data_IF_324073188847
#
_entry.id   IF_324073188847
#
_cell.length_a   1.000
_cell.length_b   1.000
_cell.length_c   1.000
_cell.angle_alpha   90.00
_cell.angle_beta   90.00
_cell.angle_gamma   90.00
#
_symmetry.space_group_name_H-M   'P 1'
#
loop_
_entity.id
_entity.type
_entity.pdbx_description
1 polymer ?
#
# COMPACT_ATOMS: atom_id res chain seq x y z
N UNK A 1 -13.47 27.55 -4.11
CA UNK A 1 -13.84 27.26 -2.58
C UNK A 1 -15.01 26.06 -2.52
N UNK A 2 -15.48 26.09 -2.62
CA UNK A 2 -16.83 25.08 -2.52
C UNK A 2 -15.87 23.57 -2.57
N UNK A 3 -15.16 23.03 -3.72
CA UNK A 3 -14.38 21.95 -4.10
C UNK A 3 -13.26 21.51 -2.94
N UNK A 4 -12.72 23.11 -2.39
CA UNK A 4 -11.63 22.63 -1.56
C UNK A 4 -12.05 22.51 0.28
N UNK A 5 -13.53 22.91 0.21
CA UNK A 5 -14.19 23.07 1.48
C UNK A 5 -14.60 21.62 1.70
N UNK A 6 -15.46 20.70 0.24
CA UNK A 6 -15.29 19.70 0.62
C UNK A 6 -14.42 18.69 0.80
N UNK A 7 -13.39 19.09 0.22
CA UNK A 7 -12.75 17.96 0.37
C UNK A 7 -11.51 17.74 1.65
N UNK A 8 -11.87 19.17 1.87
CA UNK A 8 -11.38 19.51 3.70
C UNK A 8 -11.97 18.86 4.50
N UNK A 9 -13.79 18.79 4.18
CA UNK A 9 -14.59 18.36 4.93
C UNK A 9 -14.71 16.50 5.39
N UNK A 10 -14.06 16.09 4.26
CA UNK A 10 -14.17 14.71 3.70
C UNK A 10 -12.63 13.90 4.31
N UNK A 11 -11.70 14.97 4.10
CA UNK A 11 -10.33 14.59 4.70
C UNK A 11 -10.57 14.42 6.11
N UNK A 12 -10.96 15.46 6.97
CA UNK A 12 -11.44 15.53 8.25
C UNK A 12 -12.32 14.53 9.16
N UNK A 13 -13.40 14.49 8.18
CA UNK A 13 -14.36 13.30 8.79
C UNK A 13 -13.48 12.11 8.77
N UNK A 14 -13.08 11.81 7.70
CA UNK A 14 -12.20 10.41 7.53
C UNK A 14 -11.21 10.22 9.02
N UNK A 15 -10.27 11.33 8.83
CA UNK A 15 -9.30 11.17 10.58
C UNK A 15 -9.66 11.59 11.63
N UNK A 16 -11.10 12.05 11.79
CA UNK A 16 -12.02 12.33 12.59
C UNK A 16 -12.52 10.71 13.21
N UNK A 17 -13.09 9.96 12.00
CA UNK A 17 -13.68 8.57 12.42
C UNK A 17 -12.30 7.35 13.08
N UNK A 18 -11.57 7.71 11.91
CA UNK A 18 -10.40 6.81 12.11
C UNK A 18 -9.89 6.75 13.76
N UNK A 19 -9.72 8.02 13.99
CA UNK A 19 -8.74 8.97 15.48
C UNK A 19 -10.13 8.13 16.41
N UNK A 20 -11.45 8.23 16.24
CA UNK A 20 -12.42 8.14 17.41
C UNK A 20 -12.47 6.62 17.56
N UNK A 21 -12.32 5.70 16.44
CA UNK A 21 -12.49 4.14 16.53
C UNK A 21 -11.54 3.74 17.33
N UNK A 22 -9.81 4.44 17.02
CA UNK A 22 -8.91 4.10 17.80
C UNK A 22 -8.36 4.41 19.36
N UNK A 23 -9.33 5.56 19.44
CA UNK A 23 -9.27 6.04 20.84
C UNK A 23 -10.20 4.79 21.58
N UNK A 24 -11.33 4.46 20.91
CA UNK A 24 -12.07 3.16 21.94
C UNK A 24 -11.52 1.80 21.95
N UNK A 25 -10.69 1.50 20.85
CA UNK A 25 -10.40 0.29 21.26
C UNK A 25 -8.92 0.06 22.16
N UNK A 26 -8.27 0.98 22.51
CA UNK A 26 -7.13 1.67 23.37
C UNK A 26 -7.29 1.39 24.65
N UNK A 27 -8.59 1.28 25.50
CA UNK A 27 -8.91 1.75 26.74
C UNK A 27 -8.98 0.16 27.37
N UNK A 28 -8.24 -0.10 28.27
CA UNK A 28 -8.28 -1.08 28.87
C UNK A 28 -7.31 -2.29 29.03
N UNK A 29 -6.38 -2.31 28.71
CA UNK A 29 -5.11 -3.06 28.52
C UNK A 29 -4.49 -2.82 29.80
N UNK A 30 -3.68 -4.31 29.95
CA UNK A 30 -2.81 -4.01 31.32
C UNK A 30 -1.53 -3.75 30.63
N UNK A 31 -0.54 -2.68 31.48
CA UNK A 31 0.67 -1.70 30.89
C UNK A 31 1.63 -2.19 32.16
N UNK A 32 3.36 -2.58 31.54
CA UNK A 32 4.00 -2.83 32.47
C UNK A 32 4.56 -1.45 33.62
N UNK A 33 4.67 -1.57 34.56
CA UNK A 33 5.23 -1.00 35.77
C UNK A 33 6.41 -1.16 36.17
N UNK A 34 7.29 -0.74 36.45
CA UNK A 34 9.00 -0.91 36.46
C UNK A 34 9.12 -2.19 36.32
N UNK A 35 9.74 -2.89 34.96
CA UNK A 35 9.66 -3.70 34.50
C UNK A 35 8.83 -5.20 35.34
N UNK A 36 7.70 -4.84 35.35
CA UNK A 36 6.87 -5.99 36.07
C UNK A 36 5.38 -5.87 35.20
N UNK A 37 4.64 -7.13 34.88
CA UNK A 37 3.77 -6.64 34.09
C UNK A 37 2.78 -8.02 34.72
N UNK A 38 1.90 -7.16 35.21
CA UNK A 38 1.22 -8.53 35.87
C UNK A 38 -1.07 -8.77 35.28
N UNK A 39 -0.21 -10.45 35.11
CA UNK A 39 -1.20 -10.30 34.33
C UNK A 39 -2.44 -11.64 35.21
N UNK A 40 -2.14 -11.75 36.38
CA UNK A 40 -3.00 -12.71 36.87
C UNK A 40 -4.35 -12.36 37.36
N UNK A 41 -5.14 -11.17 36.74
CA UNK A 41 -6.62 -11.33 36.78
C UNK A 41 -6.62 -10.93 34.56
N UNK A 42 -5.38 -11.45 34.07
CA UNK A 42 -6.22 -11.35 32.69
C UNK A 42 -6.49 -12.59 32.32
N UNK A 43 -7.62 -12.92 32.04
CA UNK A 43 -8.33 -14.25 31.46
C UNK A 43 -8.11 -14.51 29.79
N UNK A 44 -6.82 -15.25 29.30
CA UNK A 44 -6.49 -15.02 27.65
C UNK A 44 -7.77 -15.69 26.84
N UNK A 45 -8.44 -16.47 27.11
CA UNK A 45 -9.56 -16.97 26.70
C UNK A 45 -10.28 -16.15 26.79
N UNK A 46 -11.01 -15.48 27.63
CA UNK A 46 -11.99 -14.43 27.25
C UNK A 46 -11.40 -13.13 27.06
N UNK A 47 -10.18 -12.47 27.38
CA UNK A 47 -9.73 -11.19 26.85
C UNK A 47 -8.92 -11.21 25.88
N UNK A 48 -8.27 -12.25 24.99
CA UNK A 48 -7.75 -12.53 24.20
C UNK A 48 -6.44 -12.06 24.09
N UNK A 49 -5.89 -11.64 22.97
CA UNK A 49 -4.03 -11.05 22.99
C UNK A 49 -4.09 -9.87 23.88
N UNK A 50 -2.79 -9.72 24.73
CA UNK A 50 -2.62 -8.45 25.57
C UNK A 50 -1.08 -7.81 24.84
N UNK A 51 -1.30 -6.66 24.12
CA UNK A 51 0.75 -6.12 24.73
C UNK A 51 0.81 -5.93 25.81
N UNK A 52 1.99 -6.16 25.51
CA UNK A 52 2.50 -6.46 26.67
C UNK A 52 3.54 -4.96 26.84
N UNK A 53 3.39 -3.78 26.44
CA UNK A 53 3.64 -2.37 26.88
C UNK A 53 4.05 -2.17 27.85
N UNK A 54 4.44 -1.24 28.29
CA UNK A 54 4.84 0.19 29.07
C UNK A 54 6.62 0.09 29.62
N UNK A 55 6.39 0.36 30.73
CA UNK A 55 8.09 0.55 31.12
C UNK A 55 8.35 -0.75 31.41
N UNK A 56 9.87 -1.00 30.80
CA UNK A 56 10.91 -2.21 30.59
C UNK A 56 11.90 -1.69 31.25
N UNK A 57 12.74 -2.58 31.96
CA UNK A 57 14.14 -2.37 32.25
C UNK A 57 14.88 -2.52 31.10
N UNK A 58 15.83 -1.63 30.97
CA UNK A 58 16.84 -0.86 30.16
C UNK A 58 18.16 -1.18 30.28
N UNK A 59 18.55 -1.88 29.64
CA UNK A 59 20.73 -1.74 29.79
C UNK A 59 21.35 -1.33 28.37
N UNK A 60 21.50 -0.04 28.39
CA UNK A 60 21.91 0.47 26.88
C UNK A 60 23.45 -0.15 26.97
N UNK A 61 23.72 -0.41 25.60
CA UNK A 61 25.22 -1.02 25.56
C UNK A 61 25.84 -2.23 25.96
N UNK A 62 24.71 -3.16 26.44
CA UNK A 62 25.06 -4.53 26.40
C UNK A 62 24.09 -5.34 25.68
N UNK A 63 24.23 -6.41 26.12
CA UNK A 63 23.84 -7.77 25.47
C UNK A 63 24.10 -8.87 26.75
N UNK A 64 22.75 -8.42 27.25
CA UNK A 64 22.62 -9.44 28.74
C UNK A 64 21.96 -11.03 28.04
N UNK A 65 22.46 -11.85 28.63
CA UNK A 65 21.80 -13.06 28.65
C UNK A 65 20.80 -13.54 30.19
N UNK A 66 19.88 -14.66 30.13
CA UNK A 66 19.61 -14.48 31.47
C UNK A 66 20.24 -15.30 32.28
N UNK A 67 21.62 -15.87 32.22
CA UNK A 67 22.69 -16.20 33.15
C UNK A 67 23.07 -15.45 33.78
N UNK A 68 23.35 -14.07 33.34
CA UNK A 68 23.91 -12.33 33.91
C UNK A 68 23.01 -12.11 34.65
N UNK A 69 21.29 -12.41 34.61
CA UNK A 69 20.45 -11.91 35.63
C UNK A 69 20.26 -12.46 36.96
N UNK A 70 20.64 -14.53 36.75
CA UNK A 70 20.72 -15.19 37.26
C UNK A 70 21.67 -15.40 38.35
N UNK A 71 23.04 -14.78 37.83
CA UNK A 71 24.00 -14.98 39.33
C UNK A 71 23.79 -13.62 39.23
N UNK A 72 23.83 -12.42 41.05
CA UNK A 72 24.34 -11.48 41.11
C UNK A 72 25.83 -11.46 41.81
N UNK A 73 26.68 -10.76 41.07
CA UNK A 73 27.87 -10.71 41.35
C UNK A 73 28.33 -10.39 42.74
N UNK A 74 28.82 -10.71 43.81
CA UNK A 74 28.51 -10.78 45.11
C UNK A 74 29.75 -8.99 45.39
N UNK A 75 30.08 -8.48 44.39
CA UNK A 75 30.73 -7.49 44.41
C UNK A 75 29.88 -5.98 43.91
N UNK A 76 28.46 -6.48 43.80
CA UNK A 76 27.39 -5.40 43.72
C UNK A 76 27.77 -4.93 42.35
N UNK A 77 28.18 -5.16 41.50
CA UNK A 77 28.44 -4.49 40.17
C UNK A 77 26.79 -5.73 38.94
N UNK A 78 26.16 -5.42 39.39
CA UNK A 78 25.09 -5.64 39.15
C UNK A 78 24.55 -4.42 38.33
N UNK A 79 24.18 -4.68 36.77
CA UNK A 79 24.19 -4.01 36.01
C UNK A 79 22.63 -3.40 36.51
N UNK A 80 22.75 -1.93 36.45
CA UNK A 80 21.83 -1.15 36.78
C UNK A 80 20.79 -0.75 35.70
N UNK A 81 19.54 -0.75 35.71
CA UNK A 81 18.66 -0.50 34.80
C UNK A 81 18.21 0.91 34.74
N UNK A 82 18.01 1.40 33.34
CA UNK A 82 17.18 2.43 33.22
C UNK A 82 15.64 1.78 32.44
N UNK A 83 14.72 2.73 32.73
CA UNK A 83 13.33 2.70 32.43
C UNK A 83 13.20 3.34 31.33
N UNK A 84 12.68 2.41 30.63
CA UNK A 84 12.45 2.99 28.91
C UNK A 84 10.76 2.32 28.74
N UNK A 85 10.02 3.34 27.93
CA UNK A 85 8.70 3.28 27.48
C UNK A 85 8.48 2.07 26.34
N UNK A 86 8.22 1.05 25.89
CA UNK A 86 7.85 0.18 25.12
C UNK A 86 6.05 0.31 24.68
N UNK A 87 5.60 0.22 23.67
CA UNK A 87 6.98 0.58 22.44
C UNK A 87 7.69 2.12 22.27
N UNK A 88 8.65 2.13 21.97
CA UNK A 88 9.54 3.36 21.60
C UNK A 88 10.99 3.03 21.31
N UNK A 89 11.63 4.37 20.98
CA UNK A 89 12.71 4.28 20.26
C UNK A 89 13.79 4.67 21.82
N UNK A 90 14.61 3.93 21.75
CA UNK A 90 15.73 4.04 22.58
C UNK A 90 16.60 5.60 22.42
N UNK A 91 16.38 6.48 21.41
CA UNK A 91 17.28 7.79 21.28
C UNK A 91 17.00 8.51 22.49
N UNK A 92 16.29 8.44 23.56
CA UNK A 92 16.15 9.17 24.53
C UNK A 92 17.62 8.86 25.35
N UNK A 93 17.67 7.58 25.83
CA UNK A 93 18.69 6.75 26.22
C UNK A 93 20.15 6.76 26.34
N UNK A 94 20.40 6.59 24.66
CA UNK A 94 21.73 6.39 23.95
C UNK A 94 21.50 6.81 22.65
N UNK A 95 22.58 6.55 21.88
CA UNK A 95 22.56 6.75 20.48
C UNK A 95 22.09 5.77 20.12
N UNK A 96 21.10 6.01 18.59
CA UNK A 96 20.56 5.14 17.87
C UNK A 96 21.00 4.23 17.56
N UNK A 97 22.30 4.17 17.79
CA UNK A 97 23.03 3.09 16.55
C UNK A 97 23.59 2.29 17.97
N UNK A 98 23.55 1.01 18.16
CA UNK A 98 24.51 0.53 19.41
C UNK A 98 23.50 -0.90 19.63
N UNK A 99 23.88 -1.29 20.77
CA UNK A 99 22.87 -2.84 21.64
C UNK A 99 22.53 -2.63 22.82
N UNK A 100 21.27 -3.19 23.12
CA UNK A 100 20.89 -2.84 24.47
C UNK A 100 20.26 -3.97 24.57
N UNK A 101 19.58 -4.29 26.10
CA UNK A 101 18.70 -5.35 26.53
C UNK A 101 17.59 -4.58 27.35
N UNK A 102 16.54 -5.28 26.61
CA UNK A 102 15.34 -5.42 27.43
C UNK A 102 14.87 -6.35 28.11
N UNK A 103 14.32 -5.96 29.65
CA UNK A 103 13.66 -6.95 30.51
C UNK A 103 12.55 -6.79 30.90
N UNK A 104 11.57 -8.04 30.77
CA UNK A 104 10.22 -7.88 31.46
C UNK A 104 10.06 -9.06 32.27
N UNK A 105 9.54 -8.44 33.23
CA UNK A 105 9.09 -10.11 34.54
C UNK A 105 7.46 -9.57 34.22
N UNK A 106 6.87 -10.93 33.72
CA UNK A 106 5.38 -11.18 33.72
C UNK A 106 4.98 -12.07 34.64
N UNK A 107 3.60 -11.68 35.24
CA UNK A 107 2.99 -12.39 36.57
C UNK A 107 1.90 -13.08 35.88
N UNK A 108 1.97 -14.46 36.05
CA UNK A 108 0.63 -14.93 34.71
C UNK A 108 0.03 -16.06 36.16
N UNK A 109 -1.48 -16.11 36.23
CA UNK A 109 -2.73 -16.50 37.04
C UNK A 109 -2.43 -17.90 36.48
N UNK A 110 -2.64 -18.56 35.43
CA UNK A 110 -3.19 -19.75 35.12
C UNK A 110 -1.60 -20.13 33.99
N UNK A 111 -0.97 -21.53 33.99
CA UNK A 111 0.37 -21.44 33.39
C UNK A 111 0.67 -22.64 32.89
N UNK A 112 -0.46 -23.62 32.45
CA UNK A 112 -0.23 -24.72 32.00
C UNK A 112 -0.52 -24.98 30.17
N UNK A 113 -0.75 -24.29 29.95
CA UNK A 113 -0.79 -23.71 28.37
C UNK A 113 0.35 -23.58 27.12
N UNK A 114 -0.11 -23.99 26.16
CA UNK A 114 1.26 -22.93 25.21
C UNK A 114 0.94 -21.54 24.69
N UNK A 115 1.88 -20.75 24.72
CA UNK A 115 1.76 -19.52 25.54
C UNK A 115 2.24 -18.97 23.56
N UNK A 116 1.77 -17.80 23.00
CA UNK A 116 2.80 -17.32 21.83
C UNK A 116 3.16 -15.57 22.40
N UNK A 117 4.15 -15.39 21.61
CA UNK A 117 4.52 -14.22 21.83
C UNK A 117 5.27 -13.61 20.01
N UNK A 118 4.31 -12.03 19.54
CA UNK A 118 4.09 -12.01 18.09
C UNK A 118 4.98 -10.70 18.51
N UNK A 119 6.00 -10.26 17.73
CA UNK A 119 6.94 -8.99 17.52
C UNK A 119 6.15 -8.53 15.95
N UNK A 120 6.41 -7.34 16.23
CA UNK A 120 6.08 -6.58 14.67
C UNK A 120 7.26 -6.04 14.34
N UNK A 121 7.47 -4.52 14.25
CA UNK A 121 8.67 -4.09 13.94
C UNK A 121 9.77 -4.24 14.65
N UNK A 122 10.63 -4.29 15.16
CA UNK A 122 11.93 -3.75 16.15
C UNK A 122 13.26 -3.80 15.40
N UNK A 123 13.55 -2.90 15.40
CA UNK A 123 14.96 -1.84 15.21
C UNK A 123 16.23 -2.42 15.46
N UNK A 124 17.24 -3.07 15.47
CA UNK A 124 17.41 -3.75 13.58
C UNK A 124 16.90 -5.42 14.22
N UNK A 125 17.98 -6.21 14.50
CA UNK A 125 18.44 -7.42 15.01
C UNK A 125 17.90 -7.63 16.31
N UNK A 126 17.02 -8.75 16.60
CA UNK A 126 16.52 -8.88 17.92
C UNK A 126 16.60 -11.00 18.34
N UNK A 127 16.68 -10.78 19.19
CA UNK A 127 17.00 -12.02 19.76
C UNK A 127 15.58 -12.38 21.03
N UNK A 128 14.68 -13.01 21.33
CA UNK A 128 14.21 -13.39 22.82
C UNK A 128 14.25 -14.39 23.01
N UNK A 129 14.47 -14.20 24.64
CA UNK A 129 14.56 -15.30 25.34
C UNK A 129 12.93 -15.52 26.64
N UNK A 130 12.65 -16.25 26.57
CA UNK A 130 11.82 -16.83 27.23
C UNK A 130 11.75 -17.96 28.22
N UNK A 131 11.58 -17.58 29.95
CA UNK A 131 12.22 -18.27 31.03
C UNK A 131 13.25 -18.96 30.74
N UNK A 132 14.21 -18.16 29.82
CA UNK A 132 15.90 -18.62 29.86
C UNK A 132 16.16 -19.23 28.71
N UNK A 133 15.63 -19.61 27.78
CA UNK A 133 15.24 -20.25 26.38
C UNK A 133 15.53 -19.14 25.14
N UNK A 134 16.31 -19.30 24.26
CA UNK A 134 16.11 -18.33 22.92
C UNK A 134 14.45 -18.95 22.44
N UNK A 135 13.58 -18.08 22.48
CA UNK A 135 12.30 -19.21 21.50
C UNK A 135 12.72 -18.04 19.91
N UNK A 136 13.31 -17.14 20.00
CA UNK A 136 12.73 -16.57 18.65
C UNK A 136 14.08 -15.24 18.33
N UNK A 137 14.28 -15.10 16.77
CA UNK A 137 15.31 -13.83 16.50
C UNK A 137 14.92 -13.60 15.10
N UNK A 138 15.22 -12.31 14.93
CA UNK A 138 15.18 -11.65 13.75
C UNK A 138 16.41 -10.97 13.54
N UNK A 139 17.37 -11.81 12.45
CA UNK A 139 18.87 -11.30 12.01
C UNK A 139 20.37 -12.00 13.05
N UNK A 140 20.79 -11.43 13.27
CA UNK A 140 21.71 -11.78 14.40
C UNK A 140 22.29 -10.76 15.23
N UNK A 141 22.12 -10.28 16.44
CA UNK A 141 21.76 -9.18 17.60
C UNK A 141 23.78 -9.11 17.93
N UNK A 142 24.61 -9.59 17.36
CA UNK A 142 26.15 -9.42 17.90
C UNK A 142 26.65 -8.31 17.64
N UNK A 143 27.90 -7.93 17.91
CA UNK A 143 28.71 -6.83 17.79
C UNK A 143 29.82 -7.42 16.86
N UNK A 144 30.04 -6.08 16.00
CA UNK A 144 31.06 -6.97 15.12
C UNK A 144 30.58 -7.46 13.66
N UNK A 145 31.65 -8.33 13.07
CA UNK A 145 31.32 -9.10 11.76
C UNK A 145 29.82 -9.84 12.17
N UNK A 146 29.74 -10.65 13.10
CA UNK A 146 28.76 -11.39 13.34
C UNK A 146 27.47 -10.58 13.50
N UNK A 147 27.24 -9.18 13.38
CA UNK A 147 25.98 -8.67 13.14
C UNK A 147 25.42 -8.96 11.75
N UNK A 148 24.59 -9.21 11.75
CA UNK A 148 23.49 -9.08 10.22
C UNK A 148 22.02 -8.46 10.85
N UNK A 149 22.05 -7.36 9.99
CA UNK A 149 21.11 -6.51 9.94
C UNK A 149 19.59 -7.09 9.37
N UNK A 150 18.58 -7.43 9.93
CA UNK A 150 17.24 -8.37 9.72
C UNK A 150 16.15 -7.72 10.52
N UNK A 151 14.43 -7.06 10.10
CA UNK A 151 13.92 -6.92 10.92
C UNK A 151 12.43 -7.29 10.61
N UNK A 152 12.48 -8.68 10.44
CA UNK A 152 11.51 -9.58 10.23
C UNK A 152 10.54 -9.82 11.51
N UNK A 153 9.32 -9.50 11.16
CA UNK A 153 8.03 -10.23 12.46
C UNK A 153 8.28 -11.20 13.22
N UNK A 154 8.81 -11.57 14.22
CA UNK A 154 8.81 -12.93 14.46
C UNK A 154 7.76 -13.38 15.16
N UNK A 155 7.24 -14.81 15.48
CA UNK A 155 5.98 -15.46 16.41
C UNK A 155 6.80 -16.53 16.60
N UNK A 156 7.02 -16.77 18.09
CA UNK A 156 7.41 -18.01 18.59
C UNK A 156 6.45 -18.34 19.73
N UNK A 157 6.48 -19.81 20.05
CA UNK A 157 5.59 -20.61 20.97
C UNK A 157 6.58 -21.16 22.12
N UNK A 158 6.12 -20.95 23.21
CA UNK A 158 6.52 -21.30 24.27
C UNK A 158 5.60 -22.10 25.63
N UNK A 159 6.46 -22.53 26.50
CA UNK A 159 5.49 -22.66 27.68
C UNK A 159 5.79 -21.35 29.15
N UNK A 160 4.65 -21.13 29.64
CA UNK A 160 5.28 -20.43 31.36
C UNK A 160 4.25 -21.32 31.85
N UNK A 161 5.57 -20.87 33.03
CA UNK A 161 4.89 -21.63 34.52
C UNK A 161 3.72 -20.71 34.84
N UNK A 162 2.52 -21.37 35.75
CA UNK A 162 2.04 -20.47 36.71
C UNK A 162 3.10 -19.53 37.49
N UNK A 163 2.55 -17.98 37.73
CA UNK A 163 3.63 -17.31 38.56
C UNK A 163 4.07 -16.04 38.02
N UNK A 164 6.18 -16.07 38.18
CA UNK A 164 6.80 -15.45 37.39
C UNK A 164 7.72 -16.05 36.57
N UNK A 165 7.02 -15.39 35.40
CA UNK A 165 8.13 -15.78 34.08
C UNK A 165 8.66 -14.33 33.47
N UNK A 166 10.14 -14.48 32.98
CA UNK A 166 10.78 -13.19 32.44
C UNK A 166 11.13 -13.50 30.72
N UNK A 167 10.83 -12.06 30.13
CA UNK A 167 11.11 -11.98 28.93
C UNK A 167 12.63 -11.15 29.07
N UNK A 168 13.39 -11.37 28.14
CA UNK A 168 14.56 -10.47 27.68
C UNK A 168 14.63 -10.77 26.13
N UNK A 169 14.89 -9.81 25.69
CA UNK A 169 14.95 -9.23 24.33
C UNK A 169 16.57 -8.17 24.21
N UNK A 170 17.39 -8.75 23.55
CA UNK A 170 18.54 -8.90 23.19
C UNK A 170 18.17 -7.59 21.59
N UNK A 171 18.57 -6.60 21.57
CA UNK A 171 18.74 -5.64 20.36
C UNK A 171 19.72 -5.00 19.95
N UNK A 172 20.06 -5.52 18.42
CA UNK A 172 21.27 -4.44 17.85
C UNK A 172 20.99 -3.62 16.87
N UNK A 173 21.15 -2.62 16.63
CA UNK A 173 21.51 -1.72 15.59
C UNK A 173 22.42 -1.08 14.71
N UNK A 174 22.68 -1.17 14.06
CA UNK A 174 24.19 -0.48 13.48
C UNK A 174 23.83 -0.26 11.97
N UNK A 175 22.69 -0.46 11.68
CA UNK A 175 22.52 -0.04 9.94
C UNK A 175 21.20 0.74 10.06
N UNK A 176 20.58 1.19 10.78
CA UNK A 176 19.56 1.94 10.50
C UNK A 176 19.29 3.26 11.49
N UNK A 177 20.24 4.38 11.58
CA UNK A 177 20.16 5.47 12.34
C UNK A 177 18.45 6.02 12.55
N UNK A 178 18.02 6.31 11.54
CA UNK A 178 16.49 6.76 11.73
C UNK A 178 15.83 6.22 13.23
N UNK A 179 15.69 5.26 13.48
CA UNK A 179 14.77 4.44 14.54
C UNK A 179 15.70 3.51 14.94
N UNK A 180 15.38 3.25 16.33
CA UNK A 180 16.21 1.88 17.36
C UNK A 180 15.25 1.57 18.09
N UNK A 181 15.42 0.23 18.48
CA UNK A 181 14.68 -0.32 19.80
C UNK A 181 13.16 -1.22 19.28
N UNK A 182 12.65 -1.01 20.33
CA UNK A 182 10.91 -1.74 19.85
C UNK A 182 10.05 -0.64 19.18
N UNK A 183 9.71 -0.42 18.42
CA UNK A 183 8.97 0.69 18.08
C UNK A 183 7.31 0.37 17.64
N UNK A 184 7.19 -0.83 17.75
CA UNK A 184 6.02 -1.54 17.55
C UNK A 184 5.30 -2.72 18.62
N UNK A 185 3.85 -2.72 19.47
CA UNK A 185 3.78 -3.63 20.25
C UNK A 185 4.51 -5.39 20.07
N UNK A 186 4.22 -5.62 21.16
CA UNK A 186 4.54 -6.95 20.98
C UNK A 186 3.53 -7.75 21.95
N UNK A 187 3.25 -8.80 21.18
CA UNK A 187 1.61 -9.44 21.58
C UNK A 187 2.08 -10.56 22.14
N UNK A 188 1.53 -11.04 23.22
CA UNK A 188 1.44 -12.00 24.02
C UNK A 188 -0.22 -12.99 24.01
N UNK A 189 -0.21 -14.00 24.15
CA UNK A 189 -1.64 -14.94 24.24
C UNK A 189 -1.35 -16.12 24.08
N UNK A 190 -2.32 -16.99 23.98
CA UNK A 190 -1.95 -18.56 23.76
C UNK A 190 -1.79 -18.52 22.38
N UNK A 191 -1.36 -19.62 22.17
CA UNK A 191 -0.34 -20.44 20.47
C UNK A 191 -1.29 -20.18 19.34
N UNK A 192 -2.79 -20.57 19.93
CA UNK A 192 -3.70 -20.43 19.16
C UNK A 192 -4.53 -18.93 18.34
N UNK A 193 -4.28 -18.04 19.20
CA UNK A 193 -4.61 -16.22 19.28
C UNK A 193 -3.50 -15.55 18.91
N UNK A 194 -2.32 -16.09 19.16
CA UNK A 194 -1.28 -15.43 18.37
C UNK A 194 -0.92 -16.03 16.61
N UNK A 195 -1.48 -17.23 16.50
CA UNK A 195 -1.39 -17.84 14.87
C UNK A 195 -2.12 -17.33 14.72
N UNK A 196 -3.48 -16.81 15.01
CA UNK A 196 -4.53 -16.37 14.38
C UNK A 196 -4.15 -14.82 14.28
N UNK A 197 -3.62 -14.06 14.87
CA UNK A 197 -3.07 -13.01 14.83
C UNK A 197 -2.28 -12.38 13.66
N UNK A 198 -1.17 -13.55 13.90
CA UNK A 198 -0.27 -13.54 12.56
C UNK A 198 -0.60 -13.72 11.45
N UNK A 199 -1.74 -14.80 11.44
CA UNK A 199 -2.06 -15.43 9.74
C UNK A 199 -3.16 -14.13 9.17
N UNK A 200 -4.14 -13.43 9.96
CA UNK A 200 -4.64 -12.44 9.91
C UNK A 200 -3.93 -11.49 9.13
N UNK A 201 -2.77 -10.82 10.15
CA UNK A 201 -2.24 -9.52 9.33
C UNK A 201 -1.38 -9.84 8.26
N UNK A 202 -0.77 -11.68 7.71
CA UNK A 202 0.11 -11.84 6.72
C UNK A 202 -1.44 -12.22 5.61
N UNK A 203 -2.58 -12.62 5.75
CA UNK A 203 -3.70 -12.50 5.41
C UNK A 203 -3.82 -11.39 4.66
N UNK A 204 -3.99 -10.31 5.43
CA UNK A 204 -4.21 -8.62 4.48
C UNK A 204 -3.50 -8.48 3.83
N UNK A 205 -1.80 -8.69 4.29
CA UNK A 205 -1.06 -8.16 3.69
C UNK A 205 -0.77 -8.86 2.05
N UNK A 206 -1.46 -9.98 2.53
CA UNK A 206 -0.78 -10.89 1.05
C UNK A 206 -2.44 -10.07 0.01
N UNK A 207 -3.50 -10.19 0.96
CA UNK A 207 -4.90 -9.52 -0.21
C UNK A 207 -4.27 -8.48 -0.62
N UNK A 208 -3.83 -7.21 -0.16
CA UNK A 208 -3.42 -6.13 -0.63
C UNK A 208 -2.27 -6.21 -1.86
N UNK A 209 -1.52 -6.68 -1.28
CA UNK A 209 0.10 -6.14 -2.80
C UNK A 209 -1.20 -7.09 -3.42
N UNK A 210 -1.38 -8.08 -3.51
CA UNK A 210 -1.72 -8.82 -5.10
C UNK A 210 -3.10 -8.28 -5.38
N UNK A 211 -3.97 -7.76 -4.84
CA UNK A 211 -4.74 -6.63 -5.26
C UNK A 211 -4.15 -5.30 -6.22
N UNK A 212 -3.39 -4.61 -5.41
CA UNK A 212 -2.48 -3.66 -6.14
C UNK A 212 -1.88 -4.02 -7.44
N UNK A 213 -1.12 -5.48 -7.22
CA UNK A 213 -0.47 -6.00 -8.47
C UNK A 213 -1.67 -6.17 -9.77
N UNK A 214 -2.27 -7.01 -9.47
CA UNK A 214 -3.39 -7.28 -10.60
C UNK A 214 -4.13 -5.89 -11.17
N UNK A 215 -4.26 -5.54 -10.65
CA UNK A 215 -5.15 -3.84 -10.57
C UNK A 215 -3.48 -2.97 -11.53
N UNK A 216 -2.31 -2.98 -11.23
CA UNK A 216 -0.86 -2.17 -11.73
C UNK A 216 -0.73 -2.91 -13.19
N UNK A 217 -0.61 -4.19 -13.43
CA UNK A 217 -0.81 -5.14 -14.21
C UNK A 217 -2.16 -4.76 -15.26
N UNK A 218 -3.13 -4.84 -14.82
CA UNK A 218 -4.48 -4.41 -15.35
C UNK A 218 -4.09 -3.55 -16.29
N UNK A 219 -3.62 -2.11 -15.50
CA UNK A 219 -3.60 -1.08 -16.44
C UNK A 219 -2.85 -1.00 -17.43
N UNK A 220 -1.49 -1.81 -17.20
CA UNK A 220 -0.19 -1.66 -17.66
C UNK A 220 -0.23 -2.81 -18.87
N UNK A 221 -1.55 -3.72 -18.85
CA UNK A 221 -1.44 -4.63 -19.99
C UNK A 221 -2.51 -3.73 -20.66
N UNK A 222 -3.62 -2.68 -20.32
CA UNK A 222 -4.49 -1.72 -21.16
C UNK A 222 -3.70 -0.66 -21.96
N UNK A 223 -2.55 -0.21 -21.78
CA UNK A 223 -1.87 0.43 -22.20
C UNK A 223 -0.85 0.00 -23.20
N UNK A 224 -0.44 -1.49 -23.28
CA UNK A 224 -0.02 -2.05 -24.14
C UNK A 224 -0.83 -2.30 -25.50
N UNK A 225 -2.23 -2.19 -25.50
CA UNK A 225 -3.45 -1.82 -26.22
C UNK A 225 -3.24 -0.63 -26.34
N UNK A 226 -3.81 0.37 -25.84
CA UNK A 226 -3.93 1.84 -26.33
C UNK A 226 -2.78 2.51 -25.71
N UNK A 227 -1.72 2.49 -26.50
CA UNK A 227 -0.30 3.22 -26.39
C UNK A 227 -0.46 4.71 -26.49
N UNK A 228 -1.50 5.29 -27.37
CA UNK A 228 -1.73 6.47 -26.89
C UNK A 228 -1.90 7.49 -25.75
N UNK A 229 -2.51 6.50 -24.93
CA UNK A 229 -3.04 7.11 -23.15
C UNK A 229 -2.27 6.65 -22.52
N UNK A 230 -0.97 7.55 -22.09
CA UNK A 230 -0.08 7.12 -21.22
C UNK A 230 -0.63 7.39 -19.89
N UNK A 231 -1.78 7.97 -19.62
CA UNK A 231 -2.36 8.06 -18.59
C UNK A 231 -2.82 6.31 -17.75
N UNK A 232 -2.84 5.52 -18.70
CA UNK A 232 -3.38 3.99 -18.30
C UNK A 232 -1.68 3.73 -17.47
N UNK A 233 -0.76 3.89 -18.24
CA UNK A 233 0.56 3.36 -18.05
C UNK A 233 0.77 4.38 -16.32
N UNK A 234 1.06 5.46 -16.33
CA UNK A 234 0.94 5.57 -15.21
C UNK A 234 0.13 5.71 -13.93
N UNK A 235 -0.98 5.38 -14.26
CA UNK A 235 -2.13 5.12 -12.93
C UNK A 235 -1.81 3.20 -12.90
N UNK A 236 -1.33 2.82 -13.70
CA UNK A 236 -0.38 1.10 -13.67
C UNK A 236 0.56 1.08 -12.64
N UNK A 237 1.58 2.45 -12.98
CA UNK A 237 2.65 2.09 -11.72
C UNK A 237 2.39 2.30 -11.12
N UNK A 238 1.58 3.27 -10.45
CA UNK A 238 0.86 3.78 -8.80
C UNK A 238 0.93 2.42 -8.47
N UNK A 239 -0.02 1.57 -9.10
CA UNK A 239 -0.36 0.26 -7.95
C UNK A 239 0.86 -0.83 -7.42
N UNK A 240 1.66 -0.64 -8.98
CA UNK A 240 3.01 -1.97 -8.79
C UNK A 240 3.69 -0.73 -7.67
N UNK A 241 3.99 0.48 -7.32
CA UNK A 241 4.46 1.47 -6.56
C UNK A 241 4.41 1.20 -5.33
N UNK A 242 2.68 1.16 -5.18
CA UNK A 242 1.85 0.84 -3.80
C UNK A 242 2.14 -0.88 -3.95
N UNK A 243 1.77 -2.15 -4.57
CA UNK A 243 2.20 -3.23 -4.04
C UNK A 243 3.50 -3.46 -3.58
N UNK A 244 4.42 -2.90 -3.88
CA UNK A 244 6.20 -3.00 -4.15
C UNK A 244 6.10 -1.93 -2.61
N UNK A 245 5.15 -0.94 -2.04
CA UNK A 245 5.49 -0.52 -0.71
C UNK A 245 4.81 -1.57 0.17
N UNK A 246 3.55 -1.98 -0.28
CA UNK A 246 3.17 -2.76 1.02
C UNK A 246 3.86 -3.85 1.45
N UNK A 247 4.51 -4.55 0.50
CA UNK A 247 5.14 -5.59 0.44
C UNK A 247 6.02 -5.77 1.67
N UNK A 248 6.98 -4.16 1.96
CA UNK A 248 7.65 -4.26 2.67
C UNK A 248 7.12 -3.45 4.28
N UNK A 249 6.11 -3.41 4.14
CA UNK A 249 5.56 -3.30 5.68
C UNK A 249 4.65 -4.36 6.38
N UNK A 250 4.24 -3.90 7.00
CA UNK A 250 3.43 -5.12 7.84
C UNK A 250 3.86 -6.37 8.36
N UNK A 251 3.74 -7.45 7.82
CA UNK A 251 4.46 -8.51 8.00
C UNK A 251 5.09 -9.04 7.17
N UNK A 252 5.79 -8.01 5.89
CA UNK A 252 6.71 -7.94 5.29
C UNK A 252 6.87 -9.34 4.15
N UNK A 253 5.91 -9.71 3.47
CA UNK A 253 5.79 -10.21 2.40
C UNK A 253 6.65 -10.29 1.67
N UNK A 254 7.81 -9.37 1.47
CA UNK A 254 8.78 -9.51 0.25
C UNK A 254 9.70 -10.29 0.71
N UNK A 255 10.14 -10.42 2.28
CA UNK A 255 10.72 -11.80 2.91
C UNK A 255 9.93 -13.02 2.83
N UNK A 256 8.84 -13.22 2.93
CA UNK A 256 7.93 -14.40 2.83
C UNK A 256 8.36 -15.11 1.34
N UNK A 257 8.37 -13.99 0.32
CA UNK A 257 8.17 -14.31 -1.24
C UNK A 257 9.76 -14.78 -1.22
N UNK A 258 10.61 -14.23 -1.04
CA UNK A 258 11.81 -13.90 -1.82
C UNK A 258 13.02 -14.88 -0.22
N UNK A 259 12.56 -15.00 0.73
CA UNK A 259 13.32 -15.34 1.64
C UNK A 259 14.14 -14.25 1.90
N UNK A 260 15.31 -14.39 2.03
CA UNK A 260 16.61 -13.23 2.64
C UNK A 260 16.80 -12.60 1.55
N UNK A 261 16.43 -10.56 1.93
CA UNK A 261 16.25 -9.99 1.29
C UNK A 261 17.65 -9.18 2.16
N UNK A 262 18.83 -8.70 1.82
CA UNK A 262 19.43 -7.21 2.58
C UNK A 262 19.52 -6.54 2.43
N UNK A 263 19.53 -6.07 4.37
CA UNK A 263 18.44 -4.59 4.20
C UNK A 263 18.70 -3.35 3.66
N UNK A 264 20.09 -3.41 3.20
CA UNK A 264 19.92 -1.99 1.95
C UNK A 264 19.58 -2.08 0.97
N UNK A 265 19.32 -3.17 0.23
CA UNK A 265 17.81 -3.40 -0.70
C UNK A 265 16.83 -3.53 -0.06
N UNK A 266 16.55 -3.93 0.80
CA UNK A 266 14.91 -3.89 1.25
C UNK A 266 14.14 -2.51 1.47
N UNK A 267 15.27 -1.89 2.21
CA UNK A 267 15.53 -0.18 2.46
C UNK A 267 14.74 0.75 0.86
N UNK A 268 15.96 0.46 0.38
CA UNK A 268 16.05 0.83 -1.31
C UNK A 268 14.72 0.67 -1.64
N UNK A 269 14.05 -0.51 -2.00
CA UNK A 269 12.83 -0.91 -2.64
C UNK A 269 11.74 -0.41 -1.80
N UNK A 270 11.77 -0.02 -0.44
CA UNK A 270 10.25 0.16 0.02
C UNK A 270 10.54 2.10 0.17
N UNK A 271 11.57 3.04 0.02
CA UNK A 271 11.63 4.09 -0.32
C UNK A 271 11.60 4.89 -1.48
N UNK A 272 11.79 3.91 -2.32
CA UNK A 272 11.89 3.90 -3.50
C UNK A 272 10.38 3.85 -4.61
N UNK A 273 9.24 2.52 -3.70
CA UNK A 273 8.17 2.63 -4.21
C UNK A 273 7.51 3.53 -3.61
N UNK A 274 7.65 3.98 -2.26
CA UNK A 274 6.84 5.49 -2.10
C UNK A 274 6.76 6.26 -3.02
N UNK A 275 8.37 6.65 -3.17
CA UNK A 275 8.69 8.06 -3.96
C UNK A 275 7.92 7.82 -5.46
N UNK A 276 7.87 6.34 -5.73
CA UNK A 276 7.54 6.31 -7.26
C UNK A 276 6.02 5.92 -7.48
N UNK A 277 5.13 5.42 -6.46
CA UNK A 277 3.91 6.05 -6.25
C UNK A 277 3.86 7.50 -6.36
N UNK A 278 4.08 7.99 -5.48
CA UNK A 278 3.80 10.00 -5.48
C UNK A 278 3.90 10.30 -6.89
N UNK A 279 4.98 10.31 -7.30
CA UNK A 279 5.60 10.36 -8.56
C UNK A 279 4.80 10.54 -10.14
N UNK A 280 4.40 8.77 -9.96
CA UNK A 280 3.59 8.71 -11.24
C UNK A 280 2.42 8.87 -10.79
N UNK A 281 1.81 9.20 -9.61
CA UNK A 281 0.49 9.71 -9.45
C UNK A 281 -0.12 11.08 -10.00
N UNK A 282 1.16 11.88 -9.77
CA UNK A 282 1.26 13.53 -10.12
C UNK A 282 1.43 13.40 -12.03
N UNK A 283 1.98 12.63 -12.30
CA UNK A 283 2.10 12.44 -13.20
C UNK A 283 0.83 11.95 -14.37
N UNK A 284 0.04 10.76 -13.38
CA UNK A 284 -1.17 10.77 -13.71
C UNK A 284 -2.36 11.88 -13.89
N UNK A 285 -2.37 12.11 -12.50
CA UNK A 285 -3.26 13.56 -12.70
C UNK A 285 -3.39 14.45 -13.40
N UNK A 286 -1.81 14.69 -13.98
CA UNK A 286 -1.51 15.85 -14.82
C UNK A 286 -2.00 15.52 -16.34
N UNK A 287 -1.76 13.98 -16.72
CA UNK A 287 -1.89 13.55 -18.21
C UNK A 287 -3.35 13.13 -17.96
N UNK A 288 -4.48 12.79 -17.32
CA UNK A 288 -5.64 12.47 -17.50
C UNK A 288 -6.24 14.05 -17.09
N UNK A 289 -6.22 15.01 -15.84
CA UNK A 289 -6.69 15.93 -15.64
C UNK A 289 -6.28 17.24 -15.74
N UNK A 290 -5.58 17.24 -17.01
CA UNK A 290 -4.56 18.72 -17.06
C UNK A 290 -5.34 20.00 -17.35
N UNK A 291 -6.77 20.26 -17.11
CA UNK A 291 -6.87 21.37 -17.08
C UNK A 291 -7.50 21.80 -15.70
N UNK A 292 -7.64 20.92 -14.39
CA UNK A 292 -6.99 21.44 -13.79
C UNK A 292 -6.45 21.18 -12.72
N UNK A 293 -5.30 20.94 -13.12
CA UNK A 293 -3.95 20.60 -12.45
C UNK A 293 -3.01 22.47 -12.54
N UNK A 294 -2.30 22.59 -11.03
CA UNK A 294 -1.23 23.57 -11.81
C UNK A 294 0.01 22.68 -12.49
N UNK A 295 0.59 23.11 -13.75
CA UNK A 295 1.78 23.52 -14.24
C UNK A 295 3.30 23.12 -13.41
N UNK A 296 2.89 24.35 -12.76
CA UNK A 296 4.07 24.68 -11.60
C UNK A 296 4.41 23.77 -10.36
N UNK A 297 3.07 23.51 -9.51
CA UNK A 297 3.10 22.30 -8.89
C UNK A 297 3.27 21.30 -9.03
N UNK A 298 2.77 20.67 -10.58
CA UNK A 298 3.69 19.48 -10.77
C UNK A 298 4.80 19.53 -11.17
N UNK A 299 5.30 20.39 -11.90
CA UNK A 299 6.77 20.22 -12.16
C UNK A 299 7.51 20.28 -11.16
N UNK A 300 7.21 21.13 -9.94
CA UNK A 300 8.04 20.65 -9.00
C UNK A 300 8.40 19.94 -8.16
N UNK A 301 7.10 19.41 -8.50
CA UNK A 301 6.73 17.72 -7.51
C UNK A 301 7.64 17.04 -8.38
N UNK A 302 7.30 17.26 -9.50
CA UNK A 302 8.20 15.86 -10.43
C UNK A 302 9.66 15.80 -10.37
N UNK A 303 10.11 16.83 -10.03
CA UNK A 303 11.76 17.41 -9.53
C UNK A 303 12.22 17.24 -8.21
N UNK A 304 11.29 17.20 -7.48
CA UNK A 304 11.69 16.82 -6.04
C UNK A 304 11.63 15.39 -6.25
N UNK A 305 10.54 14.40 -6.66
CA UNK A 305 10.69 13.02 -6.66
C UNK A 305 11.60 12.30 -7.27
N UNK A 306 12.82 13.13 -8.33
CA UNK A 306 13.83 12.64 -8.96
C UNK A 306 14.95 12.83 -8.32
N UNK A 307 14.52 14.05 -7.75
CA UNK A 307 15.86 14.41 -6.58
C UNK A 307 15.48 13.23 -5.74
N UNK A 308 14.53 13.17 -5.15
CA UNK A 308 14.72 11.70 -4.32
C UNK A 308 15.02 10.31 -4.47
N UNK A 309 14.80 9.98 -5.70
CA UNK A 309 14.99 8.82 -6.81
C UNK A 309 16.67 8.84 -6.73
N UNK A 310 17.47 9.91 -7.14
CA UNK A 310 18.58 9.75 -7.37
C UNK A 310 19.25 9.82 -5.79
N UNK A 311 18.71 10.63 -5.14
CA UNK A 311 19.71 10.63 -3.62
C UNK A 311 19.41 9.03 -2.93
N UNK A 312 18.27 8.38 -3.13
CA UNK A 312 18.06 7.16 -2.58
C UNK A 312 19.29 5.93 -3.43
N UNK A 313 19.31 6.41 -4.55
CA UNK A 313 19.95 5.00 -5.72
C UNK A 313 21.17 5.63 -5.47
N UNK A 314 22.01 6.83 -5.09
CA UNK A 314 23.28 6.92 -5.03
C UNK A 314 23.95 7.50 -3.91
N UNK A 315 23.31 8.26 -2.96
CA UNK A 315 23.64 8.19 -1.63
C UNK A 315 23.21 7.53 -0.28
N UNK A 316 24.00 6.75 -0.23
CA UNK A 316 23.58 5.41 1.11
C UNK A 316 23.15 6.38 2.41
N UNK A 317 24.19 7.07 2.39
CA UNK A 317 24.02 8.17 4.28
C UNK A 317 23.41 8.77 3.98
N UNK A 318 22.03 9.46 2.75
CA UNK A 318 21.09 10.86 3.09
C UNK A 318 20.09 10.05 4.10
N UNK A 319 19.78 8.52 3.81
CA UNK A 319 19.03 7.23 4.50
C UNK A 319 18.89 7.41 6.11
N UNK A 320 20.19 8.38 6.68
CA UNK A 320 20.81 8.07 7.93
C UNK A 320 19.85 9.01 8.77
N UNK A 321 19.25 10.30 7.98
CA UNK A 321 19.37 11.10 8.64
C UNK A 321 17.29 11.34 8.81
N UNK A 322 16.85 11.10 9.83
CA UNK A 322 15.46 11.04 10.19
C UNK A 322 14.42 12.40 8.84
N UNK A 323 15.11 13.28 9.02
CA UNK A 323 15.18 14.37 8.21
C UNK A 323 14.24 13.90 6.69
N UNK A 324 15.40 13.08 6.23
CA UNK A 324 15.16 13.07 4.96
C UNK A 324 14.15 11.81 4.92
N UNK A 325 13.74 10.61 5.90
CA UNK A 325 12.71 10.05 5.82
C UNK A 325 11.24 10.67 5.86
N UNK A 326 11.27 11.48 7.04
CA UNK A 326 10.18 12.46 6.71
C UNK A 326 9.77 13.43 5.65
N UNK A 327 10.95 13.64 5.04
CA UNK A 327 10.57 14.28 3.72
C UNK A 327 10.08 13.48 2.41
N UNK A 328 10.29 12.59 2.60
CA UNK A 328 10.19 11.19 1.86
C UNK A 328 8.75 10.90 2.55
N UNK A 329 8.62 10.61 3.33
CA UNK A 329 7.27 10.67 3.50
C UNK A 329 6.32 11.19 3.33
N UNK A 330 6.25 12.35 3.70
CA UNK A 330 6.09 14.20 2.89
C UNK A 330 5.42 13.75 1.90
N UNK A 331 6.64 13.72 1.16
CA UNK A 331 6.13 13.13 -0.34
C UNK A 331 5.60 12.68 -1.03
N UNK A 332 5.68 11.61 -0.48
CA UNK A 332 4.46 10.38 -0.54
C UNK A 332 2.97 10.54 -0.63
N UNK A 333 3.06 11.41 0.54
CA UNK A 333 0.89 11.89 1.19
C UNK A 333 1.05 12.98 0.08
N UNK A 334 1.60 14.24 -0.32
CA UNK A 334 1.42 15.59 -0.60
C UNK A 334 0.77 14.89 -2.12
N UNK A 335 0.98 14.11 -2.96
CA UNK A 335 0.46 14.19 -4.15
C UNK A 335 -0.91 13.31 -4.14
N UNK A 336 -1.24 12.55 -2.83
CA UNK A 336 -2.46 11.64 -2.86
C UNK A 336 -3.59 12.72 -2.43
N UNK A 337 -3.04 13.42 -1.07
CA UNK A 337 -3.94 14.61 -1.06
C UNK A 337 -4.38 15.46 -2.46
N UNK A 338 -3.31 15.74 -3.17
CA UNK A 338 -3.45 16.74 -3.90
C UNK A 338 -4.25 15.76 -5.54
N UNK A 339 -4.23 14.75 -5.40
CA UNK A 339 -5.16 14.08 -6.58
C UNK A 339 -6.81 13.63 -6.07
N UNK A 340 -6.62 13.47 -4.40
CA UNK A 340 -8.21 13.84 -3.74
C UNK A 340 -8.57 15.18 -4.73
N UNK A 341 -8.16 16.10 -3.98
CA UNK A 341 -8.21 17.76 -4.68
C UNK A 341 -8.81 18.12 -5.92
N UNK A 342 -8.12 17.24 -7.00
CA UNK A 342 -8.02 17.66 -8.30
C UNK A 342 -9.37 16.83 -8.61
N UNK A 343 -9.66 15.53 -8.18
CA UNK A 343 -10.60 15.07 -9.00
C UNK A 343 -12.20 15.38 -8.05
N UNK A 344 -12.05 15.58 -6.93
CA UNK A 344 -13.02 16.40 -6.53
C UNK A 344 -13.29 17.80 -7.01
N UNK A 345 -12.62 18.69 -7.75
CA UNK A 345 -12.82 19.73 -8.30
C UNK A 345 -13.40 19.18 -9.63
N UNK A 346 -12.95 17.75 -10.24
CA UNK A 346 -13.07 17.40 -11.72
C UNK A 346 -14.74 16.76 -11.83
N UNK A 347 -15.10 16.78 -10.37
CA UNK A 347 -16.20 15.82 -9.94
C UNK A 347 -17.20 16.93 -10.02
N UNK A 348 -16.88 17.93 -9.50
CA UNK A 348 -17.85 19.65 -9.72
C UNK A 348 -18.00 19.78 -10.77
N UNK A 349 -16.83 19.63 -11.98
CA UNK A 349 -17.29 20.30 -12.70
C UNK A 349 -17.87 19.14 -13.92
N UNK A 350 -18.25 18.34 -13.53
CA UNK A 350 -18.85 16.80 -14.28
C UNK A 350 -18.49 15.63 -15.13
N UNK A 351 -17.24 16.32 -15.16
CA UNK A 351 -15.99 14.98 -15.41
C UNK A 351 -16.00 13.76 -15.17
N UNK A 352 -16.28 12.65 -16.56
CA UNK A 352 -16.88 11.95 -16.40
C UNK A 352 -15.86 10.73 -15.64
N UNK A 353 -16.23 9.93 -14.17
CA UNK A 353 -15.49 8.72 -14.13
C UNK A 353 -14.64 9.20 -12.70
N UNK A 354 -14.56 10.95 -12.71
CA UNK A 354 -13.99 11.21 -11.38
C UNK A 354 -14.71 11.16 -10.26
N UNK A 355 -15.62 11.28 -10.28
CA UNK A 355 -16.46 10.23 -8.89
C UNK A 355 -15.83 9.57 -8.44
N UNK A 356 -15.80 8.55 -9.21
CA UNK A 356 -15.18 7.22 -8.71
C UNK A 356 -13.82 6.96 -8.38
N UNK A 357 -12.43 7.90 -9.34
CA UNK A 357 -11.21 8.35 -8.92
C UNK A 357 -11.29 8.80 -7.49
N UNK A 358 -12.34 10.03 -7.50
CA UNK A 358 -12.02 10.84 -5.69
C UNK A 358 -12.95 9.40 -4.74
N UNK A 359 -13.57 8.58 -5.23
CA UNK A 359 -14.04 7.74 -4.01
C UNK A 359 -12.29 6.26 -4.27
N UNK A 360 -11.81 5.95 -5.02
CA UNK A 360 -10.69 5.42 -5.18
C UNK A 360 -9.45 6.03 -4.82
N UNK A 361 -8.88 7.57 -4.39
CA UNK A 361 -8.03 8.20 -3.84
C UNK A 361 -8.37 8.14 -2.40
N UNK A 362 -9.76 8.40 -1.97
CA UNK A 362 -10.05 8.23 -0.66
C UNK A 362 -9.82 6.88 0.11
N UNK A 363 -10.02 5.94 -0.61
CA UNK A 363 -9.49 4.85 0.05
C UNK A 363 -8.39 4.40 0.03
N UNK A 364 -7.38 4.80 -0.81
CA UNK A 364 -6.03 4.78 -0.88
C UNK A 364 -5.28 5.61 0.19
N UNK A 365 -6.17 6.47 0.52
CA UNK A 365 -5.60 7.56 1.57
C UNK A 365 -5.61 6.80 2.94
N UNK A 366 -6.95 6.51 3.24
CA UNK A 366 -7.16 5.50 4.48
C UNK A 366 -6.40 4.19 4.60
N UNK A 367 -6.32 3.56 3.45
CA UNK A 367 -5.05 2.85 3.54
C UNK A 367 -4.25 3.09 4.05
N UNK A 368 -3.63 4.41 3.79
CA UNK A 368 -2.28 4.20 4.54
C UNK A 368 -2.33 4.93 5.61
N UNK A 369 -3.43 5.66 5.98
CA UNK A 369 -3.54 5.86 7.13
C UNK A 369 -3.63 4.62 8.19
N UNK A 370 -4.38 3.83 7.88
CA UNK A 370 -4.47 2.67 8.82
C UNK A 370 -3.32 1.78 8.83
N UNK A 371 -2.28 1.76 7.44
CA UNK A 371 -1.19 1.24 7.65
C UNK A 371 0.02 1.99 8.55
N UNK A 372 -0.31 3.22 8.91
CA UNK A 372 0.73 4.32 9.77
C UNK A 372 -0.26 4.14 10.81
N UNK A 373 -1.08 3.69 11.35
CA UNK A 373 -2.31 3.84 12.91
C UNK A 373 -1.15 3.54 13.65
N UNK A 374 -0.39 2.32 14.06
CA UNK A 374 0.67 2.31 14.84
C UNK A 374 1.57 3.06 15.23
N UNK A 375 1.84 3.54 14.10
CA UNK A 375 2.96 5.15 14.46
C UNK A 375 2.49 6.15 14.97
N UNK A 376 0.76 6.50 14.71
CA UNK A 376 0.69 7.69 15.20
C UNK A 376 -0.39 7.33 16.50
N UNK A 377 -1.20 6.10 16.74
CA UNK A 377 -1.81 5.78 17.53
C UNK A 377 -1.64 4.87 18.15
N UNK A 378 -0.66 3.57 18.29
CA UNK A 378 -0.16 2.71 18.95
C UNK A 378 -1.46 1.65 19.48
N UNK A 379 -1.83 1.54 18.09
CA UNK A 379 -2.96 0.18 17.81
C UNK A 379 -2.47 -0.10 16.54
N UNK A 380 -2.74 -1.90 16.71
CA UNK A 380 -2.75 -2.60 15.73
C UNK A 380 -3.20 -3.00 14.57
N UNK A 381 -2.97 -2.36 13.56
CA UNK A 381 -3.72 -2.43 12.22
C UNK A 381 -4.46 -3.86 11.88
N UNK A 382 -3.89 -4.79 12.55
CA UNK A 382 -4.52 -6.57 13.02
C UNK A 382 -6.00 -6.61 12.82
N UNK A 383 -6.50 -5.04 13.58
CA UNK A 383 -7.83 -5.21 14.25
C UNK A 383 -9.22 -4.75 13.39
N UNK A 384 -8.63 -4.43 11.99
CA UNK A 384 -9.15 -4.62 11.02
C UNK A 384 -9.35 -4.98 9.38
N UNK A 385 -10.40 -5.61 9.42
CA UNK A 385 -10.42 -6.55 7.69
C UNK A 385 -10.36 -5.50 6.65
N UNK A 386 -9.03 -6.13 5.66
CA UNK A 386 -8.94 -5.18 4.80
C UNK A 386 -10.17 -4.64 4.26
N UNK A 387 -11.02 -3.96 4.27
CA UNK A 387 -12.43 -3.06 3.43
C UNK A 387 -11.52 -2.23 2.16
N UNK A 388 -10.45 -1.45 2.97
CA UNK A 388 -10.22 -0.77 1.94
C UNK A 388 -9.50 -1.03 0.50
N UNK A 389 -8.72 -2.23 0.54
CA UNK A 389 -8.06 -2.49 -0.69
C UNK A 389 -9.48 -2.83 -1.62
N UNK A 390 -10.63 -3.75 -1.29
CA UNK A 390 -11.67 -4.00 -2.08
C UNK A 390 -12.66 -2.76 -2.58
N UNK A 391 -13.13 -1.46 -1.03
CA UNK A 391 -13.48 -0.31 -1.93
C UNK A 391 -12.83 0.29 -3.26
N UNK A 392 -11.29 0.20 -2.86
CA UNK A 392 -10.11 0.83 -4.01
C UNK A 392 -11.09 0.08 -5.46
N UNK A 393 -10.62 -1.12 -5.38
CA UNK A 393 -10.99 -2.55 -6.90
C UNK A 393 -12.48 -2.34 -6.68
N UNK A 394 -13.78 -2.25 -6.48
CA UNK A 394 -15.07 -1.77 -6.36
C UNK A 394 -14.99 -0.66 -7.59
N UNK A 395 -14.34 0.90 -6.61
CA UNK A 395 -14.14 1.94 -7.53
C UNK A 395 -13.71 1.93 -8.90
N UNK A 396 -12.53 1.41 -8.82
CA UNK A 396 -11.92 1.25 -10.20
C UNK A 396 -12.75 0.24 -11.47
N UNK A 397 -13.47 -0.61 -10.58
CA UNK A 397 -14.04 -1.78 -11.73
C UNK A 397 -15.13 -0.82 -12.30
N UNK A 398 -16.24 -0.29 -11.07
CA UNK A 398 -16.87 0.66 -11.62
C UNK A 398 -16.73 2.15 -12.79
N UNK A 399 -15.50 2.79 -12.66
CA UNK A 399 -14.87 3.35 -13.29
C UNK A 399 -14.29 2.60 -14.77
N UNK A 400 -14.14 1.81 -14.82
CA UNK A 400 -13.66 1.25 -16.17
C UNK A 400 -14.79 0.39 -16.84
N UNK A 401 -15.89 0.20 -16.19
CA UNK A 401 -17.09 -0.33 -16.56
C UNK A 401 -18.26 1.43 -17.48
N UNK A 402 -17.69 2.29 -16.87
CA UNK A 402 -18.28 3.46 -17.39
C UNK A 402 -17.71 3.82 -18.32
N UNK A 403 -16.56 3.70 -18.27
CA UNK A 403 -15.38 4.03 -19.83
C UNK A 403 -15.41 2.92 -20.90
N UNK A 404 -16.47 1.65 -20.77
CA UNK A 404 -16.49 0.23 -21.79
C UNK A 404 -17.75 0.97 -22.37
N UNK A 405 -19.13 1.54 -20.80
CA UNK A 405 -19.80 1.63 -21.64
C UNK A 405 -19.98 3.10 -22.67
N UNK A 406 -19.01 4.00 -22.25
CA UNK A 406 -19.30 5.29 -22.92
C UNK A 406 -18.49 4.93 -24.24
N UNK A 407 -17.57 4.33 -24.59
CA UNK A 407 -16.61 3.69 -25.49
C UNK A 407 -17.64 3.18 -26.49
N UNK A 408 -18.78 1.78 -26.21
CA UNK A 408 -19.70 1.52 -26.63
C UNK A 408 -20.79 2.08 -27.87
N UNK A 409 -21.50 3.20 -26.85
CA UNK A 409 -22.20 3.99 -27.15
C UNK A 409 -21.62 4.78 -28.01
N UNK A 410 -20.30 5.36 -28.38
CA UNK A 410 -19.66 6.41 -29.09
C UNK A 410 -19.58 5.48 -30.60
N UNK A 411 -18.75 4.19 -30.32
CA UNK A 411 -19.09 3.05 -31.75
C UNK A 411 -20.80 3.07 -32.17
N UNK A 412 -21.76 2.80 -31.26
CA UNK A 412 -23.14 2.65 -32.33
C UNK A 412 -23.31 4.14 -32.54
N UNK A 413 -23.03 5.17 -31.95
CA UNK A 413 -23.21 6.46 -32.65
C UNK A 413 -22.25 6.24 -34.15
N UNK A 414 -21.28 6.08 -34.04
CA UNK A 414 -20.53 6.41 -35.03
C UNK A 414 -20.60 5.48 -36.22
N UNK A 415 -21.87 3.90 -35.67
CA UNK A 415 -22.13 2.99 -36.85
C UNK A 415 -23.14 3.80 -37.49
N UNK A 416 -24.04 4.07 -36.68
CA UNK A 416 -25.29 4.86 -37.08
C UNK A 416 -25.44 5.68 -37.95
N UNK A 417 -23.81 6.87 -37.73
CA UNK A 417 -23.43 8.02 -38.98
C UNK A 417 -23.34 7.32 -40.33
N UNK A 418 -22.20 6.54 -39.96
CA UNK A 418 -21.69 5.65 -41.31
C UNK A 418 -23.19 4.99 -42.12
N UNK A 419 -23.74 4.46 -40.96
CA UNK A 419 -25.34 4.03 -42.20
C UNK A 419 -25.94 4.88 -42.79
N UNK A 420 -26.12 6.01 -41.75
CA UNK A 420 -27.00 7.56 -42.46
C UNK A 420 -26.24 7.91 -43.91
N UNK A 421 -25.02 7.71 -43.88
CA UNK A 421 -23.89 8.78 -44.64
C UNK A 421 -24.11 7.46 -46.41
N UNK A 422 -24.02 6.07 -46.07
CA UNK A 422 -24.05 5.16 -46.97
C UNK A 422 -25.63 5.41 -47.81
N UNK A 423 -26.41 5.37 -47.15
CA UNK A 423 -27.66 5.52 -47.29
C UNK A 423 -27.51 7.18 -48.26
N UNK A 424 -27.41 8.12 -48.01
CA UNK A 424 -27.09 9.17 -48.77
C UNK A 424 -26.14 8.84 -49.64
N UNK A 425 -25.24 8.54 -49.75
CA UNK A 425 -24.17 8.16 -51.04
C UNK A 425 -25.49 7.60 -52.12
N UNK A 426 -26.29 6.24 -51.70
CA UNK A 426 -26.90 5.48 -52.74
C UNK A 426 -27.97 6.04 -53.11
N UNK A 427 -28.38 6.73 -52.51
CA UNK A 427 -29.67 7.96 -52.97
C UNK A 427 -29.17 9.10 -54.06
N UNK A 428 -28.04 9.46 -53.61
CA UNK A 428 -27.40 10.43 -54.57
C UNK A 428 -27.10 9.68 -55.95
N UNK A 429 -26.31 8.27 -55.90
CA UNK A 429 -25.46 7.66 -57.20
C UNK A 429 -26.98 7.19 -57.79
N UNK A 430 -28.29 6.76 -57.08
CA UNK A 430 -29.61 6.59 -58.26
C UNK A 430 -30.36 7.90 -58.49
N UNK A 431 -29.89 9.38 -58.21
CA UNK A 431 -30.59 10.02 -58.35
C UNK A 431 -29.47 10.80 -59.96
N UNK A 432 -28.14 10.43 -59.69
CA UNK A 432 -27.45 10.56 -60.56
C UNK A 432 -27.70 9.78 -61.67
N UNK A 433 -27.69 8.46 -61.72
CA UNK A 433 -28.45 7.01 -62.58
C UNK A 433 -29.70 7.97 -63.29
N UNK A 434 -30.38 8.12 -62.36
CA UNK A 434 -31.96 8.29 -63.02
C UNK A 434 -31.74 9.88 -64.13
N UNK A 435 -31.12 10.55 -63.56
CA UNK A 435 -30.79 11.51 -64.32
C UNK A 435 -30.39 12.03 -65.72
N UNK A 436 -29.15 10.64 -65.41
CA UNK A 436 -28.34 10.28 -66.61
C UNK A 436 -28.78 9.68 -67.21
N UNK A 437 -30.00 8.49 -67.36
CA UNK A 437 -30.85 8.06 -68.17
C UNK A 437 -31.95 8.74 -68.53
N UNK A 438 -32.79 9.76 -68.08
CA UNK A 438 -33.40 11.14 -68.49
C UNK A 438 -32.37 12.21 -69.60
N UNK A 439 -31.30 12.23 -69.31
CA UNK A 439 -30.32 12.93 -70.16
C UNK A 439 -30.15 11.98 -71.69
N UNK A 440 -29.90 10.60 -71.60
CA UNK A 440 -30.05 9.57 -72.63
C UNK A 440 -31.23 9.68 -72.99
N UNK A 441 -32.67 9.41 -72.29
CA UNK A 441 -33.82 9.44 -73.31
C UNK A 441 -34.47 10.75 -74.04
N UNK A 442 -34.21 12.05 -73.50
CA UNK A 442 -33.77 13.41 -74.13
C UNK A 442 -33.41 13.29 -75.34
N UNK A 443 -32.21 12.85 -75.52
CA UNK A 443 -31.28 13.24 -76.31
C UNK A 443 -31.49 11.70 -77.52
N UNK A 444 -32.13 10.49 -77.12
CA UNK A 444 -32.51 9.76 -77.95
C UNK A 444 -34.08 10.37 -78.54
N UNK A 445 -34.45 11.17 -78.03
CA UNK A 445 -35.88 12.01 -78.65
C UNK A 445 -35.51 12.90 -79.26
N UNK A 446 -34.82 13.92 -79.15
CA UNK A 446 -34.17 15.00 -80.58
C UNK A 446 -33.42 14.11 -81.57
N UNK A 447 -33.61 13.49 -81.87
CA UNK A 447 -32.87 12.55 -82.72
C UNK A 447 -33.24 11.65 -83.63
N UNK A 448 -34.56 11.84 -84.32
CA UNK A 448 -35.08 11.06 -85.26
C UNK A 448 -34.35 10.37 -86.00
N UNK A 449 -33.26 9.93 -85.53
CA UNK A 449 -32.68 8.51 -86.21
C UNK A 449 -31.91 7.41 -85.79
N UNK A 450 -32.95 6.55 -85.23
CA UNK A 450 -32.48 5.00 -84.57
C UNK A 450 -32.77 3.74 -84.61
N UNK A 451 -33.35 4.03 -86.04
CA UNK A 451 -33.97 2.90 -86.38
C UNK A 451 -32.55 2.17 -86.90
N UNK A 452 -32.22 0.77 -86.39
CA UNK A 452 -31.20 -0.21 -86.64
C UNK A 452 -30.06 -0.16 -85.52
N UNK A 453 -30.54 -0.95 -84.25
CA UNK A 453 -29.46 -1.80 -83.65
C UNK A 453 -30.01 -2.85 -82.86
N UNK A 454 -29.78 -4.23 -83.42
CA UNK A 454 -30.27 -5.16 -82.98
C UNK A 454 -29.77 -5.59 -81.27
N UNK A 455 -30.99 -6.06 -80.42
CA UNK A 455 -30.93 -6.30 -79.47
C UNK A 455 -29.52 -7.62 -78.49
N UNK A 456 -28.96 -6.92 -78.16
CA UNK A 456 -27.84 -7.44 -77.72
C UNK A 456 -28.52 -8.35 -75.72
N UNK A 457 -28.75 -9.32 -76.16
CA UNK A 457 -28.85 -10.43 -75.39
C UNK A 457 -28.32 -10.75 -73.91
N UNK A 458 -28.39 -9.75 -72.94
CA UNK A 458 -27.10 -9.79 -71.90
C UNK A 458 -28.05 -11.29 -70.91
N UNK A 459 -27.23 -12.39 -70.99
CA UNK A 459 -27.49 -13.20 -69.62
C UNK A 459 -27.20 -13.50 -68.51
N UNK A 460 -28.24 -13.57 -67.66
CA UNK A 460 -27.80 -13.85 -66.73
C UNK A 460 -27.22 -15.16 -66.15
N UNK A 461 -25.80 -14.33 -65.29
CA UNK A 461 -25.10 -15.25 -65.23
C UNK A 461 -24.86 -15.71 -63.49
N UNK A 462 -25.71 -16.82 -62.72
CA UNK A 462 -25.74 -16.82 -61.70
C UNK A 462 -24.26 -17.29 -60.75
N UNK A 463 -24.14 -16.74 -59.69
CA UNK A 463 -23.67 -18.28 -58.88
C UNK A 463 -22.10 -17.35 -58.09
N UNK A 464 -22.44 -17.42 -57.27
CA UNK A 464 -21.36 -18.74 -55.57
C UNK A 464 -19.70 -17.93 -55.34
N UNK A 465 -19.76 -17.60 -54.01
CA UNK A 465 -19.22 -18.05 -53.22
C UNK A 465 -17.75 -17.46 -52.88
N UNK A 466 -17.37 -17.29 -51.97
CA UNK A 466 -16.64 -17.73 -51.04
C UNK A 466 -16.17 -16.21 -49.93
N UNK A 467 -16.58 -16.86 -48.64
CA UNK A 467 -15.78 -16.85 -47.09
C UNK A 467 -15.55 -15.24 -46.44
#
# INVERSE_FOLDING_TARGET
VAAAAVTLAILASTYGLIYVYFSHVSKHKPEAENGVLDLTAWQFADDGVVPIDGKWEFYPGRLLYPEDFASVPADGSAPQPVWIDVPGSWAKHMETLGTATYRLRIRIGDGTSVYGLKTSSIQMSSRIFVGGEEVGRSGFPEAGQSYRSQNKPVVSFFTLEPGWNEIILQVSNYDFPPSSGVIESIYLGHAGQISALRDRALSHDWISVTAFLIMGLYFVGLYTQRKNDLSLFMLGMVFVFFALYTSTRGERVLFEAFGFVPFWLFIRIQLMSAVGAGLTLLLYVYTAFRSFCSKWLVRSGVAVGALFSVGILLFFNWFEAEVFRQMVTLYATLPLLYAIYVFVVASFNKVEGSLYLAGAAIALNVYALVQNSNVYFGVPVDSLPPFEPFVLLLMLALLMSLRFSNAFKQIEKLSVQLMKADKLKDSSLQEHRMSSSRRCMAFCISRDRCSKIPAIHYMRNNGRRFI
#
